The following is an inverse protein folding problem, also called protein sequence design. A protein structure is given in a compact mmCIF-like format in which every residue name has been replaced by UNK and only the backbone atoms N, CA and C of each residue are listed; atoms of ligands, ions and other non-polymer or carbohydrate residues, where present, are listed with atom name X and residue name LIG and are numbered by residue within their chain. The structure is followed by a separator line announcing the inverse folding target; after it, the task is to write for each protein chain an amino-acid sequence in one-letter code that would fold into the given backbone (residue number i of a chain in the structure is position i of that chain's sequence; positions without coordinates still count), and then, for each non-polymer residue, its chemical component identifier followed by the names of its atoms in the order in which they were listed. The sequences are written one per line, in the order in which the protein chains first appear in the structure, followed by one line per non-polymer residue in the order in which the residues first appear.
data_IF_311432955055
#
_entry.id   IF_311432955055
#
_cell.length_a   1.000
_cell.length_b   1.000
_cell.length_c   1.000
_cell.angle_alpha   90.00
_cell.angle_beta   90.00
_cell.angle_gamma   90.00
#
_symmetry.space_group_name_H-M   'P 1'
#
loop_
_entity.id
_entity.type
_entity.pdbx_description
1 polymer ?
#
# COMPACT_ATOMS: atom_id res chain seq x y z
N UNK A 1 -6.92 -36.99 -26.14
CA UNK A 1 -6.34 -35.92 -26.67
C UNK A 1 -6.46 -35.13 -24.82
N UNK A 2 -5.16 -35.08 -24.72
CA UNK A 2 -4.84 -34.11 -23.86
C UNK A 2 -5.06 -32.80 -24.11
N UNK A 3 -6.06 -31.62 -23.75
CA UNK A 3 -5.60 -30.43 -23.85
C UNK A 3 -4.25 -29.92 -23.22
N UNK A 4 -3.95 -29.30 -23.91
CA UNK A 4 -2.30 -28.86 -23.85
C UNK A 4 -3.14 -27.30 -22.64
N UNK A 5 -2.66 -27.76 -21.47
CA UNK A 5 -2.72 -26.79 -20.60
C UNK A 5 -1.66 -25.33 -21.33
N UNK A 6 -2.46 -24.61 -21.92
CA UNK A 6 -1.56 -23.57 -22.44
C UNK A 6 -0.66 -22.66 -20.79
N UNK A 7 0.39 -22.82 -20.35
CA UNK A 7 1.12 -22.42 -19.82
C UNK A 7 0.55 -20.51 -19.87
N UNK A 8 -0.41 -20.18 -19.25
CA UNK A 8 -0.99 -18.65 -19.06
C UNK A 8 0.37 -18.26 -18.27
N UNK A 9 1.61 -17.99 -18.91
CA UNK A 9 2.50 -17.75 -18.24
C UNK A 9 3.15 -16.30 -18.46
N UNK A 10 2.39 -15.11 -18.21
CA UNK A 10 3.18 -13.70 -18.91
C UNK A 10 4.15 -13.48 -18.78
N UNK A 11 5.27 -13.05 -19.37
CA UNK A 11 6.39 -12.59 -19.04
C UNK A 11 6.72 -11.74 -18.10
N UNK A 12 7.79 -10.87 -17.63
CA UNK A 12 8.19 -9.76 -17.06
C UNK A 12 8.12 -8.61 -18.23
N UNK A 13 8.23 -8.56 -19.49
CA UNK A 13 8.18 -7.90 -20.18
C UNK A 13 6.74 -7.79 -21.04
N UNK A 14 5.96 -8.92 -20.82
CA UNK A 14 4.39 -8.77 -21.23
C UNK A 14 3.72 -8.16 -20.48
N UNK A 15 3.77 -8.38 -18.47
CA UNK A 15 3.58 -7.42 -18.16
C UNK A 15 4.06 -5.70 -18.08
N UNK A 16 5.16 -5.39 -18.32
CA UNK A 16 5.22 -4.41 -18.45
C UNK A 16 3.98 -3.50 -19.44
N UNK A 17 4.86 -4.60 -20.74
CA UNK A 17 3.70 -3.96 -21.99
C UNK A 17 1.93 -4.06 -21.59
N UNK A 18 1.17 -5.01 -21.20
CA UNK A 18 0.25 -4.61 -20.70
C UNK A 18 -0.21 -3.66 -19.29
N UNK A 19 0.47 -2.82 -18.22
CA UNK A 19 0.52 -2.21 -17.50
C UNK A 19 1.06 -0.99 -18.59
N UNK A 20 1.61 -0.77 -19.78
CA UNK A 20 1.57 0.58 -19.96
C UNK A 20 0.44 0.64 -21.35
N UNK A 21 0.11 -0.13 -21.91
CA UNK A 21 -0.85 0.10 -22.63
C UNK A 21 -2.43 0.13 -21.95
N UNK A 22 -2.78 -0.22 -20.92
CA UNK A 22 -4.00 -0.34 -20.50
C UNK A 22 -4.41 1.07 -20.26
N UNK A 23 -5.47 2.03 -20.74
CA UNK A 23 -5.92 3.00 -20.56
C UNK A 23 -6.57 2.86 -18.45
N UNK A 24 -5.67 3.77 -17.98
CA UNK A 24 -6.48 3.93 -16.72
C UNK A 24 -7.66 4.34 -16.41
N UNK A 25 -7.93 5.42 -17.11
CA UNK A 25 -9.05 6.15 -16.95
C UNK A 25 -10.34 5.57 -17.72
N UNK A 26 -9.99 3.83 -18.45
CA UNK A 26 -11.32 3.06 -18.28
C UNK A 26 -11.73 1.92 -17.37
N UNK A 27 -12.60 2.30 -16.95
CA UNK A 27 -12.96 1.43 -16.16
C UNK A 27 -13.18 -0.28 -16.90
N UNK A 28 -13.34 -0.60 -17.99
CA UNK A 28 -13.26 -2.04 -18.85
C UNK A 28 -11.95 -1.77 -18.77
N UNK A 29 -10.80 -1.35 -19.39
CA UNK A 29 -9.71 -1.26 -19.82
C UNK A 29 -9.03 -1.98 -18.43
N UNK A 30 -8.80 -1.46 -16.97
CA UNK A 30 -8.55 -1.95 -15.71
C UNK A 30 -8.90 -3.05 -15.29
N UNK A 31 -10.34 -3.62 -15.55
CA UNK A 31 -11.16 -4.38 -15.52
C UNK A 31 -10.35 -6.07 -16.36
N UNK A 32 -10.00 -5.48 -17.47
CA UNK A 32 -9.60 -6.04 -18.58
C UNK A 32 -8.53 -6.49 -18.04
N UNK A 33 -6.82 -5.74 -17.79
CA UNK A 33 -6.08 -6.25 -16.94
C UNK A 33 -5.83 -6.88 -15.86
N UNK A 34 -6.63 -6.47 -14.79
CA UNK A 34 -6.69 -7.27 -13.55
C UNK A 34 -7.42 -8.52 -14.01
N UNK A 35 -8.64 -8.89 -15.30
CA UNK A 35 -8.34 -10.07 -14.99
C UNK A 35 -7.16 -10.84 -16.17
N UNK A 36 -6.75 -10.10 -16.72
CA UNK A 36 -5.69 -11.10 -17.52
C UNK A 36 -4.63 -11.13 -16.28
N UNK A 37 -3.99 -9.89 -15.44
CA UNK A 37 -3.60 -10.25 -14.44
C UNK A 37 -3.76 -11.54 -13.00
N UNK A 38 -5.11 -11.52 -12.76
CA UNK A 38 -5.65 -12.84 -12.11
C UNK A 38 -5.56 -14.29 -12.77
N UNK A 39 -5.26 -14.11 -13.81
CA UNK A 39 -5.71 -15.94 -14.47
C UNK A 39 -4.08 -16.34 -14.28
N UNK A 40 -3.20 -15.52 -13.72
CA UNK A 40 -1.47 -15.95 -14.17
C UNK A 40 -1.33 -16.39 -12.39
N UNK A 41 -0.29 -17.31 -12.20
CA UNK A 41 0.46 -17.13 -10.81
C UNK A 41 0.25 -16.01 -10.15
N UNK A 42 -0.19 -15.83 -8.79
CA UNK A 42 -0.34 -14.55 -8.28
C UNK A 42 1.08 -13.99 -7.46
N UNK A 43 1.90 -14.71 -7.00
CA UNK A 43 3.03 -14.99 -6.53
C UNK A 43 4.07 -14.31 -7.49
N UNK A 44 4.19 -14.99 -8.88
CA UNK A 44 5.22 -14.41 -10.03
C UNK A 44 4.52 -12.95 -10.40
N UNK A 45 2.98 -12.56 -10.23
CA UNK A 45 2.48 -11.15 -10.25
C UNK A 45 2.92 -10.35 -9.29
N UNK A 46 3.10 -10.85 -8.14
CA UNK A 46 3.35 -10.08 -7.16
C UNK A 46 5.26 -9.74 -7.11
N UNK A 47 5.84 -10.42 -7.55
CA UNK A 47 7.44 -10.21 -7.77
C UNK A 47 7.71 -9.18 -8.82
N UNK A 48 6.82 -9.14 -10.25
CA UNK A 48 6.92 -8.15 -11.29
C UNK A 48 6.36 -6.77 -10.85
N UNK A 49 5.29 -7.02 -9.96
CA UNK A 49 5.23 -5.21 -9.20
C UNK A 49 6.23 -4.91 -8.86
N UNK A 50 6.64 -5.71 -7.65
CA UNK A 50 7.74 -6.16 -6.34
C UNK A 50 8.73 -4.98 -7.30
N UNK A 51 9.66 -6.06 -8.21
CA UNK A 51 11.09 -5.45 -8.80
C UNK A 51 10.63 -4.54 -10.14
N UNK A 52 9.73 -4.04 -10.40
CA UNK A 52 9.19 -2.78 -11.39
C UNK A 52 9.54 -1.67 -10.60
N UNK A 53 8.58 -1.83 -9.54
CA UNK A 53 8.74 -0.43 -8.66
C UNK A 53 10.39 -0.46 -7.86
N UNK A 54 11.08 -1.39 -7.92
CA UNK A 54 12.50 -1.21 -7.45
C UNK A 54 13.06 -0.83 -8.85
N UNK A 55 12.86 -1.17 -10.10
CA UNK A 55 13.44 -0.94 -10.75
C UNK A 55 13.68 0.83 -11.31
N UNK A 56 12.30 1.19 -11.50
CA UNK A 56 11.91 2.62 -11.44
C UNK A 56 12.31 3.80 -10.33
N UNK A 57 11.73 3.06 -9.42
CA UNK A 57 12.34 4.11 -7.94
C UNK A 57 12.11 5.25 -7.95
N UNK A 58 12.57 6.26 -8.41
CA UNK A 58 12.05 7.93 -8.46
C UNK A 58 12.21 8.41 -9.66
N UNK A 59 12.70 7.64 -10.56
CA UNK A 59 13.15 7.95 -11.86
C UNK A 59 11.97 8.11 -12.85
N UNK A 60 10.70 7.41 -12.78
CA UNK A 60 9.76 7.69 -13.50
C UNK A 60 8.10 7.29 -12.89
N UNK A 61 7.79 8.77 -12.44
CA UNK A 61 6.74 9.02 -11.55
C UNK A 61 5.63 8.33 -12.38
N UNK A 62 5.39 8.66 -13.86
CA UNK A 62 4.02 7.88 -14.79
C UNK A 62 3.80 6.49 -14.38
N UNK A 63 5.00 6.26 -14.66
CA UNK A 63 5.37 4.37 -14.67
C UNK A 63 5.26 3.96 -13.54
N UNK A 64 5.44 4.62 -12.37
CA UNK A 64 5.10 4.15 -10.85
C UNK A 64 3.66 4.60 -10.57
N UNK A 65 2.51 5.25 -10.53
CA UNK A 65 1.51 5.86 -11.01
C UNK A 65 0.95 4.86 -11.25
N UNK A 66 1.42 4.49 -12.70
CA UNK A 66 0.65 3.09 -13.03
C UNK A 66 0.33 1.47 -12.37
N UNK A 67 1.43 1.62 -11.87
CA UNK A 67 1.68 0.72 -11.35
C UNK A 67 1.06 0.65 -9.96
N UNK A 68 1.14 1.65 -9.08
CA UNK A 68 0.42 1.82 -8.11
C UNK A 68 -1.41 1.86 -8.45
N UNK A 69 -1.75 2.45 -9.32
CA UNK A 69 -2.92 2.03 -9.24
C UNK A 69 -3.63 0.60 -10.11
N UNK A 70 -2.65 -0.06 -10.84
CA UNK A 70 -3.06 -1.66 -11.23
C UNK A 70 -2.81 -1.97 -10.13
N UNK A 71 -2.01 -2.13 -9.11
CA UNK A 71 -1.83 -3.20 -7.87
C UNK A 71 -3.17 -2.68 -6.98
N UNK A 72 -3.88 -1.44 -6.94
CA UNK A 72 -5.14 -1.19 -6.21
C UNK A 72 -6.26 -1.99 -6.59
N UNK A 73 -5.99 -1.61 -7.96
CA UNK A 73 -7.10 -2.45 -8.55
C UNK A 73 -6.89 -4.52 -8.64
N UNK A 74 -5.91 -4.34 -8.26
CA UNK A 74 -6.19 -6.10 -8.58
C UNK A 74 -6.38 -6.65 -6.99
N UNK A 75 -5.99 -5.96 -6.12
CA UNK A 75 -6.28 -6.08 -4.36
C UNK A 75 -6.07 -7.95 -4.34
N UNK A 76 -4.83 -8.00 -4.47
CA UNK A 76 -4.36 -9.86 -4.46
C UNK A 76 -3.56 -9.42 -2.92
N UNK A 77 -3.59 -10.77 -2.16
CA UNK A 77 -3.25 -10.37 -0.89
C UNK A 77 -1.72 -10.76 -1.10
N UNK A 78 -1.18 -11.54 -2.48
CA UNK A 78 0.01 -11.83 -2.78
C UNK A 78 0.97 -10.54 -3.15
N UNK A 79 0.16 -9.28 -2.91
CA UNK A 79 0.80 -8.09 -3.17
C UNK A 79 1.23 -7.58 -2.00
N UNK A 80 0.92 -8.26 -1.03
CA UNK A 80 2.00 -8.19 0.64
C UNK A 80 3.18 -7.37 0.62
N UNK A 81 4.40 -7.99 -0.14
CA UNK A 81 5.77 -7.49 -0.27
C UNK A 81 5.84 -5.53 -0.76
N UNK A 82 5.05 -5.40 -1.68
CA UNK A 82 4.88 -4.18 -2.56
C UNK A 82 3.85 -3.44 -2.09
N UNK A 83 2.97 -3.29 -0.84
CA UNK A 83 1.95 -2.74 -0.09
C UNK A 83 3.21 -2.19 0.96
N UNK A 84 3.55 -3.12 1.71
CA UNK A 84 4.66 -3.09 2.91
C UNK A 84 5.98 -1.73 2.07
N UNK A 85 6.16 -2.40 1.14
CA UNK A 85 7.22 -1.75 0.77
C UNK A 85 7.01 -0.19 0.46
N UNK A 86 5.32 0.16 0.06
CA UNK A 86 5.06 1.30 -0.42
C UNK A 86 4.48 2.41 0.97
N UNK A 87 4.76 1.11 1.88
CA UNK A 87 3.98 1.84 3.49
C UNK A 87 5.30 2.24 4.13
N UNK A 88 6.73 1.35 4.37
CA UNK A 88 7.51 1.82 4.74
C UNK A 88 8.68 2.52 4.30
N UNK A 89 8.32 2.80 2.81
CA UNK A 89 8.99 3.91 2.13
C UNK A 89 10.64 3.44 1.82
N UNK A 90 10.24 1.52 1.44
CA UNK A 90 11.92 1.19 1.05
C UNK A 90 12.10 1.62 -0.46
N UNK A 91 11.36 1.70 -0.99
CA UNK A 91 11.63 1.65 -2.51
C UNK A 91 10.91 4.07 -2.29
N UNK A 92 11.62 4.65 -2.14
CA UNK A 92 11.20 6.33 -2.14
C UNK A 92 10.46 6.12 -3.75
N UNK A 93 9.66 7.58 -3.58
CA UNK A 93 9.14 7.80 -5.06
C UNK A 93 9.96 9.84 -5.18
N UNK A 94 10.55 10.14 -4.04
CA UNK A 94 11.49 11.03 -4.11
C UNK A 94 12.84 11.11 -3.00
N UNK A 95 13.73 11.77 -3.22
CA UNK A 95 14.91 11.95 -3.02
C UNK A 95 14.60 11.93 -1.74
N UNK A 96 13.80 12.80 -0.84
CA UNK A 96 13.71 13.88 0.36
C UNK A 96 12.51 14.12 0.98
N UNK A 97 11.73 12.68 0.77
CA UNK A 97 10.31 12.50 1.05
C UNK A 97 10.23 12.42 2.87
N UNK A 98 10.67 12.85 4.06
CA UNK A 98 10.60 13.03 5.16
C UNK A 98 10.43 14.73 5.37
N UNK A 99 11.27 15.19 4.27
CA UNK A 99 11.28 16.54 4.28
C UNK A 99 10.36 17.46 3.60
N UNK A 100 9.83 16.57 2.31
CA UNK A 100 8.61 16.51 2.04
C UNK A 100 7.24 16.82 2.56
N UNK A 101 7.24 15.61 3.39
CA UNK A 101 6.20 15.53 4.66
C UNK A 101 6.10 16.49 5.92
N UNK A 102 7.28 16.98 6.21
CA UNK A 102 7.73 17.79 7.52
C UNK A 102 7.46 19.55 6.78
N UNK A 103 7.05 19.56 6.02
CA UNK A 103 7.04 20.93 5.10
C UNK A 103 5.28 21.62 5.74
N UNK A 104 6.04 23.19 6.17
CA UNK A 104 5.19 23.77 6.71
C UNK A 104 3.80 23.71 5.53
N UNK A 105 3.87 23.98 4.66
CA UNK A 105 2.49 23.31 3.70
C UNK A 105 2.91 22.20 2.86
N UNK A 106 1.61 21.65 2.36
CA UNK A 106 1.52 20.57 1.60
C UNK A 106 1.97 20.84 -0.31
N UNK A 107 3.09 20.50 -0.63
CA UNK A 107 3.43 20.13 -1.97
C UNK A 107 2.60 19.25 -2.72
N UNK A 108 2.69 19.35 -4.05
CA UNK A 108 1.85 18.23 -4.50
C UNK A 108 2.97 16.99 -4.45
N UNK A 109 3.90 16.57 -4.41
CA UNK A 109 5.48 15.56 -3.82
C UNK A 109 4.76 15.12 -2.92
N UNK A 110 4.51 15.68 -1.54
CA UNK A 110 4.07 15.71 0.06
C UNK A 110 2.40 14.75 -0.39
N UNK A 111 1.86 15.23 -1.21
CA UNK A 111 0.08 14.49 -1.48
C UNK A 111 0.53 13.31 -1.82
N UNK A 112 1.44 13.15 -2.75
CA UNK A 112 1.39 11.89 -3.78
C UNK A 112 2.23 11.02 -2.80
N UNK A 113 3.11 11.16 -1.81
CA UNK A 113 3.35 10.49 -1.03
C UNK A 113 2.49 9.83 0.10
N UNK A 114 1.71 10.89 0.39
CA UNK A 114 0.71 10.72 1.45
C UNK A 114 -0.22 9.63 0.86
N UNK A 115 -0.68 9.95 -0.08
CA UNK A 115 -1.70 9.21 -0.96
C UNK A 115 -1.12 7.58 -1.32
N UNK A 116 0.12 7.65 -1.51
CA UNK A 116 0.59 5.69 -2.09
C UNK A 116 0.73 5.59 -0.45
N UNK A 117 1.50 6.08 0.53
CA UNK A 117 1.22 5.30 1.72
C UNK A 117 -0.18 5.30 2.35
N UNK A 118 -1.34 6.14 2.60
CA UNK A 118 -2.61 6.06 3.13
C UNK A 118 -3.39 4.38 2.42
N UNK A 119 -2.66 4.16 0.81
CA UNK A 119 -3.68 3.65 0.05
C UNK A 119 -2.92 1.93 0.48
N UNK A 120 -1.39 2.32 0.67
CA UNK A 120 -1.01 0.72 0.72
C UNK A 120 -1.49 0.78 2.05
N UNK A 121 -1.47 1.29 3.54
CA UNK A 121 -2.02 1.16 4.66
C UNK A 121 -3.47 0.69 4.48
N UNK A 122 -3.98 1.04 3.55
CA UNK A 122 -5.99 0.24 3.63
C UNK A 122 -5.73 -0.98 3.02
N UNK A 123 -4.42 -1.04 1.80
CA UNK A 123 -4.54 -2.12 1.18
C UNK A 123 -3.37 -3.45 2.40
N UNK A 124 -2.51 -2.85 3.17
CA UNK A 124 -2.57 -4.15 3.70
C UNK A 124 -3.59 -4.52 5.19
N UNK A 125 -4.27 -3.27 5.64
CA UNK A 125 -5.88 -3.68 6.35
C UNK A 125 -6.50 -4.60 6.26
N UNK A 126 -6.84 -4.66 4.33
CA UNK A 126 -7.68 -5.68 3.40
C UNK A 126 -7.18 -6.98 3.84
N UNK A 127 -5.79 -7.09 3.33
CA UNK A 127 -4.91 -8.53 3.32
C UNK A 127 -4.91 -8.97 5.14
N UNK A 128 -4.78 -8.00 6.17
CA UNK A 128 -4.48 -8.17 7.66
C UNK A 128 -5.55 -9.16 8.11
N UNK A 129 -7.09 -9.20 7.40
CA UNK A 129 -8.04 -10.16 7.92
C UNK A 129 -7.68 -11.65 7.22
N UNK A 130 -7.03 -12.09 6.54
CA UNK A 130 -6.19 -13.08 6.42
C UNK A 130 -4.97 -13.34 6.11
N UNK A 131 -4.13 -12.72 6.47
CA UNK A 131 -2.49 -12.52 6.60
C UNK A 131 -1.75 -11.69 7.80
N UNK A 132 -1.80 -12.44 8.77
CA UNK A 132 -1.30 -11.62 10.23
C UNK A 132 0.17 -10.97 10.17
N UNK A 133 0.89 -11.33 8.88
CA UNK A 133 2.28 -10.53 8.80
C UNK A 133 1.64 -8.90 8.12
N UNK A 134 0.53 -8.52 7.56
CA UNK A 134 0.25 -7.52 7.07
C UNK A 134 -0.11 -6.86 8.24
N UNK A 135 -0.68 -7.18 9.12
CA UNK A 135 -1.34 -6.86 11.23
C UNK A 135 -0.01 -5.91 11.38
N UNK A 136 0.66 -7.21 11.93
CA UNK A 136 2.36 -6.74 12.38
C UNK A 136 2.77 -5.77 11.85
N UNK A 137 2.93 -5.08 10.18
CA UNK A 137 2.99 -4.39 9.52
C UNK A 137 2.53 -3.05 10.25
N UNK A 138 1.02 -3.23 9.97
CA UNK A 138 0.26 -2.03 10.60
C UNK A 138 0.36 -1.52 12.02
N UNK A 139 0.23 -2.67 13.07
CA UNK A 139 1.13 -2.10 14.32
C UNK A 139 1.73 -1.63 14.71
N UNK A 140 3.05 -2.17 13.45
CA UNK A 140 4.74 -1.27 13.76
C UNK A 140 4.32 0.24 13.12
N UNK A 141 4.12 0.97 12.44
CA UNK A 141 3.18 1.72 11.85
C UNK A 141 2.68 2.75 12.74
N UNK A 142 1.97 1.80 13.73
CA UNK A 142 0.91 2.82 14.37
C UNK A 142 2.35 2.97 15.77
N UNK A 143 2.57 1.89 16.16
CA UNK A 143 3.68 2.08 17.57
C UNK A 143 4.66 2.73 16.90
N UNK A 144 5.57 2.35 15.78
CA UNK A 144 7.11 2.62 16.11
C UNK A 144 7.19 3.20 14.64
N UNK A 145 6.60 3.90 14.18
CA UNK A 145 6.70 5.31 13.01
C UNK A 145 7.86 5.05 12.33
N UNK A 146 8.17 5.55 11.76
CA UNK A 146 9.56 5.60 10.76
C UNK A 146 9.45 7.39 10.43
N UNK A 147 10.32 8.08 10.25
CA UNK A 147 10.04 9.72 10.43
C UNK A 147 8.97 9.99 9.24
N UNK A 148 8.97 9.29 7.96
CA UNK A 148 7.60 9.64 7.14
C UNK A 148 6.29 9.62 7.88
N UNK A 149 6.16 8.84 8.84
CA UNK A 149 4.78 8.60 9.34
C UNK A 149 4.42 9.57 9.94
N UNK A 150 3.37 10.57 9.63
CA UNK A 150 2.86 11.00 9.82
C UNK A 150 1.51 10.47 11.22
N UNK A 151 1.03 11.75 12.08
CA UNK A 151 0.19 11.23 12.99
C UNK A 151 -0.95 10.63 12.12
N UNK A 152 -1.24 10.87 10.77
CA UNK A 152 -2.59 10.74 10.44
C UNK A 152 -2.37 9.05 9.71
N UNK A 153 -0.66 8.79 8.91
CA UNK A 153 -0.75 7.73 8.58
C UNK A 153 -0.74 6.80 9.39
N UNK A 154 -0.57 7.22 11.04
CA UNK A 154 -0.61 6.26 12.29
C UNK A 154 -1.68 5.96 12.49
N UNK A 155 -2.55 6.91 12.80
CA UNK A 155 -4.21 6.74 12.71
C UNK A 155 -4.50 5.63 11.63
N UNK A 156 -4.47 5.86 10.47
CA UNK A 156 -4.94 4.86 9.20
C UNK A 156 -4.63 3.60 10.17
N UNK A 157 -3.07 3.58 10.01
CA UNK A 157 -3.05 2.10 9.95
C UNK A 157 -3.37 1.25 11.47
N UNK A 158 -3.83 2.35 12.35
CA UNK A 158 -4.72 2.13 14.21
C UNK A 158 -5.56 1.66 13.18
N UNK A 159 -6.27 2.37 12.52
CA UNK A 159 -7.97 2.21 12.36
C UNK A 159 -8.13 0.60 11.59
N UNK A 160 -7.40 0.61 10.36
CA UNK A 160 -7.13 -0.55 9.01
C UNK A 160 -6.59 -1.81 10.52
N UNK A 161 -5.48 -2.16 11.23
CA UNK A 161 -5.70 -2.79 12.10
C UNK A 161 -7.24 -2.98 12.91
N UNK A 162 -7.45 -2.25 13.86
CA UNK A 162 -8.53 -2.46 14.70
C UNK A 162 -9.74 -3.07 13.88
N UNK A 163 -10.04 -2.74 13.04
CA UNK A 163 -10.86 -2.99 12.13
C UNK A 163 -10.90 -4.78 11.32
N UNK A 164 -9.69 -5.18 11.31
CA UNK A 164 -9.40 -6.52 11.52
C UNK A 164 -9.06 -7.80 12.90
N UNK A 165 -8.49 -7.18 13.91
CA UNK A 165 -7.63 -7.12 14.94
C UNK A 165 -8.28 -6.53 16.17
N UNK A 166 -9.45 -6.10 16.76
CA UNK A 166 -10.30 -5.38 17.82
C UNK A 166 -9.37 -5.60 19.01
N UNK A 167 -8.72 -6.48 19.33
CA UNK A 167 -8.10 -6.70 20.26
C UNK A 167 -6.19 -6.10 20.24
N UNK A 168 -5.50 -6.42 18.91
CA UNK A 168 -4.40 -5.68 18.40
C UNK A 168 -5.08 -3.68 18.74
N UNK A 169 -5.64 -3.64 18.84
CA UNK A 169 -6.35 -2.22 18.98
C UNK A 169 -6.13 -1.67 20.01
N UNK A 170 -6.79 -2.29 20.81
CA UNK A 170 -6.85 -1.83 22.24
C UNK A 170 -5.41 -1.96 23.20
N UNK A 171 -4.04 -3.32 22.29
CA UNK A 171 -3.07 -3.18 22.82
C UNK A 171 -2.77 -1.89 22.73
N UNK A 172 -2.64 -1.42 21.41
CA UNK A 172 -2.07 -0.09 20.90
C UNK A 172 -2.39 0.70 21.90
N UNK A 173 -3.23 1.44 21.90
CA UNK A 173 -4.00 2.64 22.45
C UNK A 173 -3.56 2.09 23.70
N UNK A 174 -3.32 1.20 24.71
CA UNK A 174 -3.33 1.01 25.71
C UNK A 174 -1.14 1.09 25.99
N UNK A 175 -0.64 0.93 24.67
CA UNK A 175 0.69 0.93 24.90
C UNK A 175 1.14 2.19 24.62
N UNK A 176 0.62 3.07 24.15
CA UNK A 176 0.69 4.51 23.43
C UNK A 176 1.06 5.10 24.77
N UNK A 177 2.02 5.81 25.05
CA UNK A 177 2.50 7.32 26.31
C UNK A 177 1.48 7.96 25.88
N UNK A 178 1.21 8.79 26.96
CA UNK A 178 0.28 9.47 27.48
C UNK A 178 0.02 10.80 26.01
N UNK A 179 1.62 11.15 26.17
CA UNK A 179 1.52 12.57 25.33
C UNK A 179 1.93 12.38 24.16
N UNK A 180 2.04 10.69 23.54
CA UNK A 180 2.09 9.95 21.95
C UNK A 180 0.69 11.15 20.97
N UNK A 181 1.52 11.58 19.71
CA UNK A 181 0.12 12.30 19.30
C UNK A 181 -0.70 11.31 18.65
N UNK A 182 -0.74 9.77 18.48
CA UNK A 182 -1.38 9.66 18.06
C UNK A 182 -2.36 9.34 19.24
N UNK A 183 -1.95 8.66 20.24
CA UNK A 183 -2.82 9.01 21.57
C UNK A 183 -3.57 10.18 21.60
N UNK A 184 -3.18 11.19 21.73
CA UNK A 184 -3.88 12.07 21.88
C UNK A 184 -5.29 12.71 20.87
N UNK A 185 -5.28 12.15 19.78
CA UNK A 185 -5.84 12.00 18.90
C UNK A 185 -7.14 11.04 18.85
N UNK A 186 -6.59 9.30 19.05
CA UNK A 186 -7.52 8.62 19.57
C UNK A 186 -8.78 8.88 20.45
N UNK A 187 -8.32 9.56 21.36
CA UNK A 187 -8.56 9.88 23.27
C UNK A 187 -9.86 10.97 22.73
N UNK A 188 -9.38 12.03 21.78
CA UNK A 188 -10.17 13.36 21.43
C UNK A 188 -11.00 12.69 19.86
N UNK A 189 -11.09 11.92 19.57
CA UNK A 189 -12.08 11.58 18.42
C UNK A 189 -13.42 10.69 19.25
N UNK A 190 -12.88 10.01 20.24
CA UNK A 190 -13.92 9.49 21.08
C UNK A 190 -14.79 10.10 22.04
N UNK A 191 -14.24 11.29 21.95
CA UNK A 191 -15.33 12.42 23.18
C UNK A 191 -16.13 12.93 21.70
N UNK A 192 -15.76 13.32 20.56
CA UNK A 192 -16.67 14.19 19.87
C UNK A 192 -18.10 12.95 19.08
N UNK A 193 -17.70 11.50 20.03
CA UNK A 193 -19.12 10.74 19.46
C UNK A 193 -19.96 10.59 20.15
N UNK A 194 -19.93 11.16 21.41
CA UNK A 194 -21.22 10.82 22.10
C UNK A 194 -21.93 12.47 22.00
#
# INVERSE_FOLDING_TARGET
MAAAIKDLTMSEGDFISALRETNLESVIAVNDLVQRLRAQDPMRVAKYFSARLSAIGDSNSAERGRLFQSANALQSDALLPFWQDLAVRKTPAYPNESALIHAAEPTLDSRVVMSEMSMAVRNLGLISYRDPAAGEILKGIAMRPLDIHSTVIRQYAYEALKESDQVAGMQIVRALKKDDPLKKRLVSDARSTK
#
